data_IF_639270832162
#
_entry.id   IF_639270832162
#
_cell.length_a   1.000
_cell.length_b   1.000
_cell.length_c   1.000
_cell.angle_alpha   90.00
_cell.angle_beta   90.00
_cell.angle_gamma   90.00
#
_symmetry.space_group_name_H-M   'P 1'
#
loop_
_entity.id
_entity.type
_entity.pdbx_description
1 polymer ?
#
# COMPACT_ATOMS: atom_id res chain seq x y z
N UNK A 1 -14.98 -15.91 -9.74
CA UNK A 1 -14.72 -17.40 -9.03
C UNK A 1 -15.98 -17.34 -7.98
N UNK A 2 -16.44 -18.44 -7.48
CA UNK A 2 -17.76 -18.68 -6.38
C UNK A 2 -16.98 -20.07 -5.69
N UNK A 3 -17.02 -19.58 -3.73
CA UNK A 3 -16.43 -20.59 -3.23
C UNK A 3 -17.17 -20.57 -2.15
N UNK A 4 -18.12 -21.83 -1.68
CA UNK A 4 -18.99 -21.85 -0.04
C UNK A 4 -18.36 -22.54 0.26
N UNK A 5 -18.21 -22.42 1.51
CA UNK A 5 -17.89 -23.20 3.05
C UNK A 5 -18.99 -23.37 3.50
N UNK A 6 -19.46 -24.41 4.07
CA UNK A 6 -20.51 -24.98 4.65
C UNK A 6 -19.63 -25.23 6.64
N UNK A 7 -20.53 -25.11 7.16
CA UNK A 7 -20.65 -25.52 9.03
C UNK A 7 -19.90 -26.77 8.76
N UNK A 8 -18.63 -27.22 9.64
CA UNK A 8 -18.15 -28.49 10.28
C UNK A 8 -18.85 -28.89 11.18
N UNK A 9 -19.45 -29.84 11.11
CA UNK A 9 -20.57 -30.33 12.84
C UNK A 9 -19.48 -31.03 13.23
N UNK A 10 -18.56 -31.68 13.26
CA UNK A 10 -17.10 -31.97 14.14
C UNK A 10 -15.98 -31.33 14.43
N UNK A 11 -16.19 -29.35 13.89
CA UNK A 11 -15.10 -28.54 14.38
C UNK A 11 -14.47 -28.81 16.05
N UNK A 12 -13.12 -29.34 16.18
CA UNK A 12 -12.42 -28.92 17.37
C UNK A 12 -12.77 -28.53 18.49
N UNK A 13 -13.28 -27.40 17.99
CA UNK A 13 -14.14 -26.50 19.50
C UNK A 13 -15.21 -26.08 19.60
N UNK A 14 -15.84 -26.42 20.94
CA UNK A 14 -16.83 -26.18 20.92
C UNK A 14 -17.84 -25.22 20.82
N UNK A 15 -18.77 -25.22 20.37
CA UNK A 15 -19.22 -23.86 20.39
C UNK A 15 -19.17 -22.66 18.70
N UNK A 16 -18.13 -23.38 18.34
CA UNK A 16 -18.02 -22.33 17.02
C UNK A 16 -18.30 -23.98 15.73
N UNK A 17 -17.90 -23.66 14.52
CA UNK A 17 -18.59 -22.35 14.06
C UNK A 17 -19.63 -21.20 14.27
N UNK A 18 -19.82 -20.06 14.33
CA UNK A 18 -21.09 -19.50 14.70
C UNK A 18 -22.27 -19.81 13.44
N UNK A 19 -21.25 -19.05 12.43
CA UNK A 19 -22.28 -19.46 10.67
C UNK A 19 -22.22 -20.81 10.33
N UNK A 20 -23.81 -21.21 9.48
CA UNK A 20 -24.01 -22.32 8.88
C UNK A 20 -23.47 -22.34 7.37
N UNK A 21 -23.25 -21.08 7.02
CA UNK A 21 -22.36 -20.83 5.69
C UNK A 21 -21.75 -19.67 5.64
N UNK A 22 -20.27 -19.83 4.71
CA UNK A 22 -19.75 -18.12 4.37
C UNK A 22 -19.53 -18.35 2.52
N UNK A 23 -20.07 -17.72 1.83
CA UNK A 23 -19.57 -17.64 0.67
C UNK A 23 -18.68 -16.67 0.02
N UNK A 24 -17.84 -16.96 -0.40
CA UNK A 24 -16.64 -16.21 -1.00
C UNK A 24 -17.00 -15.74 -2.55
N UNK A 25 -17.12 -14.70 -3.31
CA UNK A 25 -17.69 -14.20 -4.39
C UNK A 25 -16.55 -13.14 -4.81
N UNK A 26 -15.89 -13.73 -5.88
CA UNK A 26 -14.78 -12.74 -6.60
C UNK A 26 -15.51 -11.77 -7.63
N UNK A 27 -15.46 -10.76 -6.87
CA UNK A 27 -15.92 -9.42 -7.60
C UNK A 27 -14.35 -8.25 -7.83
N UNK A 28 -14.21 -8.70 -9.72
CA UNK A 28 -13.02 -8.00 -9.79
C UNK A 28 -12.78 -6.72 -9.66
N UNK A 29 -14.07 -6.01 -10.27
CA UNK A 29 -14.44 -4.46 -10.24
C UNK A 29 -14.70 -3.99 -8.79
N UNK A 30 -13.74 -2.90 -8.77
CA UNK A 30 -13.78 -1.81 -7.05
C UNK A 30 -15.28 -1.41 -7.15
N UNK A 31 -15.99 -0.63 -8.10
CA UNK A 31 -17.05 -0.17 -8.38
C UNK A 31 -18.13 -1.02 -7.74
N UNK A 32 -18.36 -2.31 -8.61
CA UNK A 32 -19.51 -3.33 -8.57
C UNK A 32 -19.03 -3.70 -7.06
N UNK A 33 -17.94 -3.92 -6.71
CA UNK A 33 -18.00 -4.75 -4.98
C UNK A 33 -18.49 -3.50 -3.82
N UNK A 34 -18.28 -2.76 -4.03
CA UNK A 34 -18.49 -1.57 -3.13
C UNK A 34 -19.95 -1.60 -3.09
N UNK A 35 -20.77 -1.38 -4.49
CA UNK A 35 -22.41 -1.02 -4.48
C UNK A 35 -22.86 -2.46 -4.55
N UNK A 36 -22.12 -3.71 -4.53
CA UNK A 36 -23.00 -4.74 -4.04
C UNK A 36 -22.81 -4.47 -1.87
N UNK A 37 -21.62 -4.13 -1.48
CA UNK A 37 -22.12 -3.87 -0.37
C UNK A 37 -23.17 -3.04 0.26
N UNK A 38 -23.40 -2.07 -0.53
CA UNK A 38 -24.20 -1.06 0.01
C UNK A 38 -25.39 -1.24 -0.53
N UNK A 39 -25.83 -2.08 -1.21
CA UNK A 39 -27.30 -2.77 -1.80
C UNK A 39 -27.36 -4.11 -0.21
N UNK A 40 -26.42 -3.96 0.23
CA UNK A 40 -26.89 -5.58 0.93
C UNK A 40 -26.56 -6.55 0.70
N UNK A 41 -26.33 -6.93 -0.62
CA UNK A 41 -26.48 -8.25 -1.38
C UNK A 41 -24.63 -8.88 -0.63
N UNK A 42 -23.24 -8.16 -0.42
CA UNK A 42 -22.55 -8.28 0.37
C UNK A 42 -22.12 -7.53 1.78
N UNK A 43 -22.29 -8.55 2.54
CA UNK A 43 -21.74 -8.33 4.27
C UNK A 43 -20.55 -7.85 4.67
N UNK A 44 -19.19 -8.41 3.32
CA UNK A 44 -18.00 -7.88 4.10
C UNK A 44 -17.39 -7.60 2.06
N UNK A 45 -16.25 -6.73 2.29
CA UNK A 45 -15.44 -6.68 0.76
C UNK A 45 -13.86 -6.10 1.69
N UNK A 46 -13.04 -6.80 0.68
CA UNK A 46 -11.42 -6.00 1.22
C UNK A 46 -11.33 -5.25 -0.13
N UNK A 47 -9.84 -4.76 -0.05
CA UNK A 47 -9.43 -3.71 -1.00
C UNK A 47 -9.92 -2.80 -1.57
N UNK A 48 -10.59 -1.51 -0.37
CA UNK A 48 -11.01 -0.39 -0.54
C UNK A 48 -10.18 0.58 -0.66
N UNK A 49 -10.50 1.47 -1.81
CA UNK A 49 -9.78 2.94 -1.59
C UNK A 49 -10.12 3.79 -0.96
N UNK A 50 -9.36 4.65 -0.21
CA UNK A 50 -9.77 5.78 0.47
C UNK A 50 -11.13 6.71 0.49
N UNK A 51 -10.96 6.98 -1.10
CA UNK A 51 -12.65 7.50 -1.17
C UNK A 51 -13.42 6.46 -0.95
N UNK A 52 -13.63 5.03 -1.29
CA UNK A 52 -14.48 3.76 -0.68
C UNK A 52 -14.65 4.03 0.47
N UNK A 53 -13.84 4.42 1.14
CA UNK A 53 -13.80 4.26 2.94
C UNK A 53 -14.53 5.38 3.14
N UNK A 54 -14.34 6.45 2.60
CA UNK A 54 -15.02 7.76 2.75
C UNK A 54 -16.59 7.61 2.40
N UNK A 55 -17.16 7.40 1.53
CA UNK A 55 -18.29 6.52 1.32
C UNK A 55 -18.96 5.57 2.33
N UNK A 56 -18.27 4.50 2.29
CA UNK A 56 -18.66 3.69 3.46
C UNK A 56 -18.74 4.50 4.85
N UNK A 57 -17.75 5.01 5.36
CA UNK A 57 -17.99 5.76 6.66
C UNK A 57 -19.19 6.78 6.90
N UNK A 58 -19.82 7.36 4.95
CA UNK A 58 -20.84 8.30 5.18
C UNK A 58 -22.21 7.71 5.60
N UNK A 59 -22.51 6.64 5.28
CA UNK A 59 -23.47 5.34 5.60
C UNK A 59 -23.93 4.93 6.96
N UNK A 60 -24.71 4.76 7.08
CA UNK A 60 -24.85 4.32 8.71
C UNK A 60 -25.11 3.13 8.77
N UNK A 61 -25.30 2.30 7.70
CA UNK A 61 -25.27 1.10 7.66
C UNK A 61 -24.16 -0.11 7.90
N UNK A 62 -22.95 0.53 7.49
CA UNK A 62 -21.81 -0.29 7.28
C UNK A 62 -20.39 0.54 8.16
N UNK A 63 -19.65 -0.16 8.50
CA UNK A 63 -18.67 0.57 9.19
C UNK A 63 -17.24 0.32 8.39
N UNK A 64 -16.21 1.16 8.37
CA UNK A 64 -14.71 0.46 8.03
C UNK A 64 -13.59 0.02 9.19
N UNK A 65 -13.29 -1.16 8.86
CA UNK A 65 -12.23 -1.75 9.61
C UNK A 65 -11.10 -1.75 9.11
N UNK A 66 -10.23 -0.61 9.62
CA UNK A 66 -8.59 -0.45 9.18
C UNK A 66 -7.67 -1.37 10.09
N UNK A 67 -6.91 -2.10 9.14
CA UNK A 67 -5.65 -3.06 9.85
C UNK A 67 -4.36 -2.50 9.38
N UNK A 68 -3.85 -2.09 10.38
CA UNK A 68 -2.13 -2.07 9.94
C UNK A 68 -1.24 -3.36 9.37
N UNK A 69 -1.26 -2.73 8.18
CA UNK A 69 -0.47 -3.85 7.35
C UNK A 69 1.38 -3.31 6.84
N UNK A 70 1.98 -4.58 7.60
CA UNK A 70 2.95 -4.70 6.98
C UNK A 70 3.95 -4.38 5.77
N UNK A 71 2.67 -3.98 4.81
CA UNK A 71 2.85 -3.54 3.24
C UNK A 71 3.44 -2.35 2.90
N UNK A 72 4.05 -1.75 1.82
CA UNK A 72 5.26 -0.81 1.65
C UNK A 72 5.32 -1.26 -0.02
N UNK A 73 5.30 0.30 -0.32
CA UNK A 73 5.69 0.23 -1.74
C UNK A 73 6.88 1.55 -2.19
N UNK A 74 7.64 1.03 -2.75
CA UNK A 74 8.79 1.67 -3.31
C UNK A 74 9.69 1.96 -4.56
N UNK A 75 10.33 2.78 -5.01
CA UNK A 75 11.19 2.92 -6.18
C UNK A 75 12.03 1.81 -6.04
N UNK A 76 12.28 0.72 -6.53
CA UNK A 76 13.57 -0.41 -6.34
C UNK A 76 14.56 0.56 -7.67
N UNK A 77 15.84 0.52 -6.86
CA UNK A 77 16.72 1.30 -8.04
C UNK A 77 17.60 -0.48 -7.87
N UNK A 78 18.20 -0.84 -9.43
CA UNK A 78 19.05 -1.63 -9.83
C UNK A 78 20.44 -1.29 -9.22
N UNK A 79 21.21 -2.16 -8.45
CA UNK A 79 22.76 -1.36 -8.80
C UNK A 79 23.79 -1.97 -9.24
N UNK A 80 23.32 -3.18 -9.79
CA UNK A 80 24.14 -3.70 -10.97
C UNK A 80 24.14 -3.33 -12.32
N UNK A 81 23.35 -2.29 -12.41
CA UNK A 81 23.56 -2.02 -14.16
C UNK A 81 23.37 -0.38 -13.77
N UNK A 82 23.80 0.12 -14.61
CA UNK A 82 23.63 1.86 -15.09
C UNK A 82 22.42 2.11 -15.51
N UNK A 83 21.83 3.54 -14.14
CA UNK A 83 21.95 4.71 -13.63
C UNK A 83 22.85 3.96 -12.25
N UNK A 84 21.75 3.08 -11.96
CA UNK A 84 21.58 2.35 -10.15
C UNK A 84 23.06 1.78 -9.93
N UNK A 85 24.30 1.75 -10.55
CA UNK A 85 25.45 1.39 -9.88
C UNK A 85 25.90 2.58 -9.39
N UNK A 86 25.92 4.14 -9.74
CA UNK A 86 26.62 4.56 -9.04
C UNK A 86 26.28 5.31 -7.93
N UNK A 87 26.35 5.33 -6.52
CA UNK A 87 25.97 5.80 -5.60
C UNK A 87 25.34 7.31 -5.01
N UNK A 88 25.96 8.16 -6.06
CA UNK A 88 25.46 9.30 -6.18
C UNK A 88 24.37 9.49 -6.62
N UNK A 89 23.95 8.62 -7.90
CA UNK A 89 22.72 8.67 -8.45
C UNK A 89 21.63 8.11 -7.34
N UNK A 90 22.08 6.85 -6.82
CA UNK A 90 20.55 6.29 -5.59
C UNK A 90 20.61 7.03 -5.13
N UNK A 91 21.53 8.42 -4.25
CA UNK A 91 21.59 9.12 -2.95
C UNK A 91 20.36 10.24 -3.77
N UNK A 92 20.91 10.72 -5.19
CA UNK A 92 19.95 11.55 -5.49
C UNK A 92 18.44 11.19 -5.51
N UNK A 93 18.44 10.14 -5.97
CA UNK A 93 16.67 9.76 -6.33
C UNK A 93 16.15 9.51 -4.47
N UNK A 94 17.10 8.92 -3.78
CA UNK A 94 16.37 8.96 -2.44
C UNK A 94 16.11 10.58 -1.85
N UNK A 95 16.88 11.46 -2.22
CA UNK A 95 16.57 13.28 -1.66
C UNK A 95 15.33 13.77 -2.99
N UNK A 96 15.06 12.99 -3.91
CA UNK A 96 13.55 13.37 -4.12
C UNK A 96 11.99 12.75 -4.12
N UNK A 97 12.44 11.86 -3.37
CA UNK A 97 11.20 11.49 -2.73
C UNK A 97 10.20 12.54 -1.65
N UNK A 98 8.97 12.26 -2.26
CA UNK A 98 8.03 13.68 -1.66
C UNK A 98 7.46 12.81 -0.77
N UNK A 99 7.49 12.15 0.29
CA UNK A 99 6.78 11.25 1.17
C UNK A 99 5.74 11.28 1.58
N UNK A 100 5.81 12.81 2.66
CA UNK A 100 4.72 13.10 3.37
C UNK A 100 3.47 13.95 2.09
N UNK A 101 4.14 14.41 0.49
CA UNK A 101 2.74 14.93 0.01
C UNK A 101 2.61 13.07 -0.84
N UNK A 102 2.92 12.35 -1.12
CA UNK A 102 2.30 11.11 -1.72
C UNK A 102 1.69 10.47 -0.57
N UNK A 103 1.54 10.43 0.64
CA UNK A 103 1.17 9.83 1.84
C UNK A 103 -0.27 10.65 2.00
N UNK A 104 -0.26 12.22 1.91
CA UNK A 104 -1.36 13.25 1.80
C UNK A 104 -2.21 12.79 0.39
N UNK A 105 -1.75 12.72 -0.74
CA UNK A 105 -2.39 13.21 -1.87
C UNK A 105 -2.61 11.49 -2.46
N UNK A 106 -1.78 10.55 -2.61
CA UNK A 106 -1.49 8.93 -2.94
C UNK A 106 -2.73 8.40 -2.57
N UNK A 107 -2.21 8.54 -1.10
CA UNK A 107 -2.92 7.14 0.13
C UNK A 107 -3.92 7.97 0.80
N UNK A 108 -3.83 9.48 0.54
CA UNK A 108 -5.30 9.97 1.50
C UNK A 108 -5.50 9.54 2.95
N UNK A 109 -4.03 9.29 3.65
CA UNK A 109 -3.54 9.11 4.57
C UNK A 109 -3.72 8.16 5.21
N UNK A 110 -4.23 6.72 4.27
CA UNK A 110 -3.83 5.22 5.05
C UNK A 110 -2.70 4.92 4.03
N UNK A 111 -1.57 5.35 5.48
CA UNK A 111 -0.11 5.04 4.86
C UNK A 111 0.74 6.02 6.22
N UNK A 112 1.92 5.38 6.20
CA UNK A 112 2.78 5.94 7.14
C UNK A 112 3.76 6.18 6.15
N UNK A 113 4.60 8.13 6.84
CA UNK A 113 5.91 7.93 6.10
C UNK A 113 7.42 7.18 6.83
N UNK A 114 7.84 6.30 5.64
CA UNK A 114 8.67 5.14 5.49
C UNK A 114 10.03 5.88 5.02
N UNK A 115 10.80 5.32 6.03
CA UNK A 115 12.87 5.69 5.63
C UNK A 115 13.01 4.24 4.90
N UNK A 116 13.29 3.91 3.82
CA UNK A 116 13.86 3.24 3.12
C UNK A 116 13.83 1.90 3.94
N UNK A 117 13.35 1.45 5.03
CA UNK A 117 13.27 0.06 5.35
C UNK A 117 11.97 -0.90 5.13
N UNK A 118 12.15 -1.91 5.26
CA UNK A 118 10.94 -2.32 5.02
C UNK A 118 9.90 -2.67 6.58
N UNK A 119 10.63 -2.03 7.32
CA UNK A 119 10.00 -2.55 8.50
C UNK A 119 8.81 -1.13 9.19
N UNK A 120 7.71 -1.40 9.43
CA UNK A 120 6.78 -0.43 9.57
C UNK A 120 6.63 0.26 11.31
N UNK A 121 6.17 0.96 11.51
CA UNK A 121 6.53 1.60 13.09
C UNK A 121 5.87 0.55 14.06
N UNK A 122 4.87 -0.23 13.65
CA UNK A 122 4.33 -1.17 14.88
C UNK A 122 5.38 -2.28 14.96
N UNK A 123 6.26 -2.38 14.07
CA UNK A 123 6.95 -3.69 14.34
C UNK A 123 7.97 -3.77 16.05
N UNK A 124 8.53 -4.60 16.53
CA UNK A 124 9.59 -4.48 17.43
C UNK A 124 10.83 -4.62 17.09
N UNK A 125 11.25 -4.56 15.80
CA UNK A 125 12.84 -4.31 14.91
C UNK A 125 12.45 -3.16 14.40
N UNK A 126 11.40 -1.96 14.60
CA UNK A 126 11.74 -0.50 14.00
C UNK A 126 12.64 0.38 15.01
N UNK A 127 13.49 0.95 14.09
CA UNK A 127 14.44 2.03 14.33
C UNK A 127 13.97 3.03 14.48
N UNK A 128 13.35 3.70 15.77
CA UNK A 128 12.98 5.04 15.38
C UNK A 128 14.03 6.17 15.67
N UNK A 129 14.92 5.94 15.50
CA UNK A 129 16.52 7.20 15.33
C UNK A 129 16.72 7.17 13.89
N UNK A 130 16.36 6.30 12.86
CA UNK A 130 16.43 6.61 11.39
C UNK A 130 15.13 7.07 11.35
N UNK A 131 15.79 8.54 11.05
CA UNK A 131 14.54 9.52 10.52
C UNK A 131 14.75 9.50 8.94
N UNK A 132 13.24 9.36 8.27
CA UNK A 132 13.00 9.69 7.12
C UNK A 132 13.47 10.68 6.39
N UNK A 133 14.73 10.47 5.24
CA UNK A 133 14.81 11.31 4.22
C UNK A 133 13.92 12.71 4.06
N UNK A 134 14.37 13.78 4.29
CA UNK A 134 13.33 14.90 4.01
C UNK A 134 13.77 15.17 2.35
N UNK A 135 12.40 15.49 1.67
CA UNK A 135 13.07 16.44 0.09
C UNK A 135 13.93 17.18 0.06
N UNK A 136 14.99 16.94 -0.63
CA UNK A 136 16.11 17.96 -0.92
C UNK A 136 16.32 18.31 -2.09
N UNK A 137 15.69 19.19 -2.72
CA UNK A 137 15.82 19.53 -4.73
C UNK A 137 17.51 19.46 -4.65
N UNK A 138 17.95 20.20 -3.53
CA UNK A 138 19.59 21.08 -3.56
C UNK A 138 20.50 19.77 -3.67
N UNK A 139 20.36 19.17 -2.86
CA UNK A 139 20.96 17.70 -2.74
C UNK A 139 20.97 17.21 -3.91
N UNK A 140 19.47 17.10 -4.14
CA UNK A 140 19.55 15.68 -5.65
C UNK A 140 20.42 16.71 -7.07
N UNK A 141 19.92 17.71 -7.13
CA UNK A 141 20.75 18.30 -8.32
C UNK A 141 22.65 17.72 -8.23
N UNK A 142 22.92 18.37 -6.88
CA UNK A 142 24.41 17.85 -6.56
C UNK A 142 24.69 16.79 -6.82
N UNK A 143 23.48 15.75 -6.33
CA UNK A 143 24.30 14.49 -6.53
C UNK A 143 23.94 13.63 -7.84
N UNK A 144 23.35 14.54 -9.16
CA UNK A 144 22.59 14.22 -9.99
C UNK A 144 24.28 14.50 -11.00
N UNK A 145 24.38 15.88 -10.32
CA UNK A 145 25.91 16.59 -11.21
C UNK A 145 27.48 15.17 -11.03
N UNK A 146 27.25 15.51 -9.87
CA UNK A 146 28.50 14.14 -9.32
C UNK A 146 28.36 12.80 -9.83
N UNK A 147 27.12 12.30 -10.11
CA UNK A 147 26.85 10.98 -10.98
C UNK A 147 27.57 11.20 -12.58
N UNK A 148 27.08 12.51 -12.88
CA UNK A 148 27.72 13.43 -14.36
C UNK A 148 26.37 12.65 -15.17
N UNK A 149 25.46 12.83 -14.63
CA UNK A 149 23.61 12.37 -15.17
C UNK A 149 23.13 13.26 -14.89
N UNK A 150 23.04 15.07 -14.96
CA UNK A 150 22.63 15.87 -15.74
C UNK A 150 21.85 15.96 -16.97
N UNK A 151 20.96 15.84 -17.18
CA UNK A 151 19.87 16.09 -18.48
C UNK A 151 19.94 14.34 -18.91
N UNK A 152 20.20 13.53 -18.23
CA UNK A 152 19.83 12.01 -18.39
C UNK A 152 18.68 11.89 -18.73
N UNK A 153 18.15 10.93 -19.73
CA UNK A 153 16.52 10.45 -19.22
C UNK A 153 16.95 8.89 -18.62
N UNK A 154 16.24 8.67 -17.71
CA UNK A 154 15.97 7.44 -16.67
C UNK A 154 14.16 6.78 -17.11
N UNK A 155 14.59 5.15 -17.39
CA UNK A 155 13.17 5.10 -17.53
C UNK A 155 12.89 4.14 -16.16
N UNK A 156 11.14 4.76 -15.63
CA UNK A 156 10.72 4.19 -14.52
C UNK A 156 9.41 3.21 -14.96
N UNK A 157 9.93 1.95 -14.84
CA UNK A 157 8.79 0.74 -15.46
C UNK A 157 8.06 0.44 -13.88
N UNK A 158 6.84 0.73 -14.40
CA UNK A 158 5.65 0.60 -12.94
C UNK A 158 4.61 -0.73 -13.62
N UNK A 159 3.90 -1.67 -13.02
CA UNK A 159 3.13 -2.08 -13.15
C UNK A 159 1.68 -1.54 -13.18
N UNK A 160 0.59 -1.69 -14.55
CA UNK A 160 -0.47 -1.09 -14.30
C UNK A 160 -1.14 -1.80 -12.33
N UNK A 161 -1.75 -0.79 -12.28
CA UNK A 161 -1.91 -0.21 -10.25
C UNK A 161 -2.38 -1.86 -9.96
N UNK A 162 -1.65 -2.09 -8.69
CA UNK A 162 -1.93 -3.40 -8.30
C UNK A 162 -3.25 -3.08 -7.14
N UNK A 163 -4.21 -3.45 -7.74
CA UNK A 163 -5.45 -3.43 -7.41
C UNK A 163 -5.19 -4.19 -5.56
N UNK A 164 -4.89 -3.88 -4.54
CA UNK A 164 -5.00 -4.30 -3.12
C UNK A 164 -3.32 -3.76 -2.71
N UNK A 165 -3.16 -2.96 -3.52
CA UNK A 165 -1.61 -2.16 -2.78
C UNK A 165 -1.77 -0.72 -2.15
N UNK A 166 -3.02 -0.74 -1.98
CA UNK A 166 -3.53 1.07 -1.32
C UNK A 166 -4.06 0.45 0.26
#
# INVERSE_FOLDING_TARGET
MRTIGTKNPNYYKPGLPHLDEVELIGVTDGAARVNALMSGDLQMVSTLTAADCKRIKASSEFGVLESKSGMYTNLIIRTDVKPGNNEDFVLAMKYLQPREMLVKTVLQGYGDVSNDTPVPPWHPLYNADLKPRALDIEKAKFHIKKAGMAGSTVEIITTPNIEGAK
#
